data_IF_699651287626
#
_entry.id   IF_699651287626
#
_cell.length_a   1.000
_cell.length_b   1.000
_cell.length_c   1.000
_cell.angle_alpha   90.00
_cell.angle_beta   90.00
_cell.angle_gamma   90.00
#
_symmetry.space_group_name_H-M   'P 1'
#
loop_
_entity.id
_entity.type
_entity.pdbx_description
1 polymer ?
#
# COMPACT_ATOMS: atom_id res chain seq x y z
N UNK A 1 -8.63 -21.04 -30.94
CA UNK A 1 -7.37 -20.64 -30.45
C UNK A 1 -7.12 -19.09 -30.19
N UNK A 2 -8.19 -18.37 -29.12
CA UNK A 2 -7.71 -16.81 -28.65
C UNK A 2 -6.89 -17.25 -28.37
N UNK A 3 -5.33 -16.30 -28.57
CA UNK A 3 -4.14 -15.58 -27.67
C UNK A 3 -4.69 -14.64 -26.77
N UNK A 4 -4.67 -15.41 -25.47
CA UNK A 4 -4.82 -14.92 -24.07
C UNK A 4 -3.49 -14.11 -23.94
N UNK A 5 -3.42 -12.99 -24.46
CA UNK A 5 -2.41 -12.08 -23.68
C UNK A 5 -2.00 -12.11 -22.70
N UNK A 6 -0.29 -12.96 -22.88
CA UNK A 6 0.07 -13.27 -21.74
C UNK A 6 0.25 -11.99 -20.41
N UNK A 7 -0.54 -12.10 -19.34
CA UNK A 7 -0.27 -10.91 -18.11
C UNK A 7 1.23 -11.18 -17.49
N UNK A 8 2.20 -10.17 -18.11
CA UNK A 8 3.49 -10.27 -17.49
C UNK A 8 3.69 -10.25 -15.54
N UNK A 9 2.58 -9.73 -15.21
CA UNK A 9 1.73 -9.96 -13.23
C UNK A 9 0.71 -10.08 -13.68
N UNK A 10 0.08 -10.88 -12.03
CA UNK A 10 -0.69 -11.31 -11.72
C UNK A 10 -2.10 -11.25 -12.86
N UNK A 11 -3.14 -11.44 -12.76
CA UNK A 11 -4.76 -12.10 -13.56
C UNK A 11 -5.48 -10.85 -13.78
N UNK A 12 -6.85 -11.14 -14.35
CA UNK A 12 -7.45 -10.28 -14.80
C UNK A 12 -8.39 -9.33 -13.44
N UNK A 13 -8.10 -10.25 -12.40
CA UNK A 13 -8.91 -9.96 -11.11
C UNK A 13 -7.96 -8.91 -10.34
N UNK A 14 -6.01 -9.08 -10.29
CA UNK A 14 -5.62 -9.04 -9.15
C UNK A 14 -4.28 -8.32 -10.05
N UNK A 15 -3.36 -7.30 -9.63
CA UNK A 15 -2.23 -7.40 -10.29
C UNK A 15 -1.38 -6.75 -8.81
N UNK A 16 0.17 -7.41 -9.07
CA UNK A 16 1.37 -7.24 -8.14
C UNK A 16 1.01 -5.58 -7.62
N UNK A 17 1.35 -4.69 -6.45
CA UNK A 17 1.48 -3.68 -6.05
C UNK A 17 2.74 -2.88 -7.03
N UNK A 18 2.61 -1.82 -7.52
CA UNK A 18 3.31 -1.16 -7.89
C UNK A 18 4.55 -0.36 -7.26
N UNK A 19 5.93 -0.15 -7.42
CA UNK A 19 6.45 0.68 -6.66
C UNK A 19 5.94 1.68 -7.28
N UNK A 20 5.37 2.82 -6.26
CA UNK A 20 5.23 4.60 -6.31
C UNK A 20 5.35 5.24 -5.45
N UNK A 21 5.77 6.63 -5.89
CA UNK A 21 5.95 7.72 -4.80
C UNK A 21 4.24 8.10 -4.33
N UNK A 22 3.93 8.08 -3.31
CA UNK A 22 2.57 8.02 -2.69
C UNK A 22 2.74 9.29 -1.63
N UNK A 23 2.18 10.59 -2.32
CA UNK A 23 2.53 12.07 -1.37
C UNK A 23 1.10 12.34 -0.49
N UNK A 24 0.32 11.92 -0.96
CA UNK A 24 -1.11 12.35 -0.13
C UNK A 24 -1.47 11.08 0.75
N UNK A 25 -2.04 11.51 2.07
CA UNK A 25 -2.44 10.52 3.28
C UNK A 25 -3.24 10.11 3.03
N UNK A 26 -3.43 8.69 3.46
CA UNK A 26 -4.62 7.97 3.47
C UNK A 26 -4.58 7.54 4.76
N UNK A 27 -5.87 8.16 5.38
CA UNK A 27 -6.95 7.93 6.49
C UNK A 27 -7.72 6.14 6.38
N UNK A 28 -7.55 5.51 7.57
CA UNK A 28 -7.63 4.67 7.26
C UNK A 28 -9.68 4.44 7.27
N UNK A 29 -10.16 4.40 6.29
CA UNK A 29 -11.08 4.24 5.95
C UNK A 29 -12.16 2.81 6.74
N UNK A 30 -13.54 2.76 6.82
CA UNK A 30 -14.33 1.81 7.20
C UNK A 30 -13.97 0.55 6.21
N UNK A 31 -13.35 -0.66 7.08
CA UNK A 31 -12.50 -1.83 6.65
C UNK A 31 -13.14 -2.75 5.65
N UNK A 32 -14.82 -2.40 5.70
CA UNK A 32 -15.60 -3.36 4.44
C UNK A 32 -15.60 -2.77 3.14
N UNK A 33 -15.94 -1.55 3.45
CA UNK A 33 -15.70 -0.68 2.69
C UNK A 33 -14.78 -0.47 1.54
N UNK A 34 -13.81 -0.34 2.00
CA UNK A 34 -12.15 -0.55 1.62
C UNK A 34 -11.56 -2.16 1.03
N UNK A 35 -12.20 -3.56 1.41
CA UNK A 35 -12.05 -4.22 1.33
C UNK A 35 -13.16 -4.64 0.26
N UNK A 36 -13.87 -4.18 0.05
CA UNK A 36 -14.96 -4.49 -1.31
C UNK A 36 -14.13 -3.43 -2.45
N UNK A 37 -13.96 -2.32 -2.07
CA UNK A 37 -12.98 -1.61 -3.14
C UNK A 37 -12.11 -2.43 -3.28
N UNK A 38 -11.40 -3.53 -2.97
CA UNK A 38 -9.88 -3.99 -3.83
C UNK A 38 -10.70 -5.37 -3.81
N UNK A 39 -11.71 -6.18 -4.06
CA UNK A 39 -12.76 -6.83 -4.72
C UNK A 39 -12.12 -7.85 -3.53
N UNK A 40 -12.05 -7.93 -2.38
CA UNK A 40 -12.06 -8.84 -1.03
C UNK A 40 -10.78 -9.58 -1.68
N UNK A 41 -9.26 -9.08 -1.99
CA UNK A 41 -8.38 -9.67 -2.35
C UNK A 41 -6.99 -8.77 -1.29
N UNK A 42 -6.16 -9.43 -1.25
CA UNK A 42 -4.93 -9.27 -0.49
C UNK A 42 -4.01 -8.00 -1.46
N UNK A 43 -4.08 -6.82 -1.17
CA UNK A 43 -3.59 -6.24 -1.59
C UNK A 43 -1.89 -6.56 -2.55
N UNK A 44 -1.41 -7.39 -1.73
CA UNK A 44 0.04 -7.53 -1.78
C UNK A 44 0.06 -8.85 -2.56
N UNK A 45 -0.50 -10.04 -2.26
CA UNK A 45 -0.58 -11.25 -2.81
C UNK A 45 -2.06 -11.73 -3.47
N UNK A 46 -2.97 -10.98 -3.71
CA UNK A 46 -4.04 -11.41 -4.33
C UNK A 46 -4.97 -12.90 -4.07
N UNK A 47 -4.59 -13.20 -2.46
CA UNK A 47 -5.07 -14.39 -1.73
C UNK A 47 -6.81 -13.53 -1.80
N UNK A 48 -7.99 -14.33 -1.71
CA UNK A 48 -9.51 -14.05 -1.30
C UNK A 48 -9.37 -14.00 0.37
N UNK A 49 -9.96 -12.33 0.83
CA UNK A 49 -10.30 -12.52 2.11
C UNK A 49 -11.47 -12.89 2.25
N UNK A 50 -11.64 -14.06 3.30
CA UNK A 50 -12.37 -14.44 3.52
C UNK A 50 -13.25 -14.17 4.78
N UNK A 51 -14.86 -13.61 4.71
CA UNK A 51 -15.38 -12.71 4.90
C UNK A 51 -15.24 -12.69 6.89
N UNK A 52 -15.60 -13.60 7.39
CA UNK A 52 -15.14 -14.42 8.70
C UNK A 52 -13.62 -13.69 9.28
N UNK A 53 -12.66 -13.69 8.62
CA UNK A 53 -11.26 -13.45 8.84
C UNK A 53 -10.79 -12.04 8.27
N UNK A 54 -11.73 -11.04 7.65
CA UNK A 54 -11.24 -9.72 7.21
C UNK A 54 -10.30 -8.79 8.03
N UNK A 55 -11.15 -9.03 9.99
CA UNK A 55 -10.54 -8.47 10.82
C UNK A 55 -8.60 -8.92 11.57
N UNK A 56 -7.99 -10.41 10.65
CA UNK A 56 -6.69 -10.45 10.34
C UNK A 56 -5.75 -9.61 9.62
N UNK A 57 -6.52 -8.95 8.20
CA UNK A 57 -5.80 -8.13 7.48
C UNK A 57 -5.55 -6.78 7.98
N UNK A 58 -4.39 -6.37 7.98
CA UNK A 58 -3.79 -5.30 7.98
C UNK A 58 -3.61 -3.88 7.05
N UNK A 59 -3.84 -2.79 7.67
CA UNK A 59 -3.94 -1.59 6.70
C UNK A 59 -2.66 -1.26 6.48
N UNK A 60 -2.14 -0.81 5.35
CA UNK A 60 -1.24 -0.66 5.14
C UNK A 60 -1.49 1.11 4.70
N UNK A 61 -1.30 2.09 5.38
CA UNK A 61 -1.37 3.65 5.52
C UNK A 61 -0.49 4.66 3.96
N UNK A 62 0.39 3.66 4.03
CA UNK A 62 1.28 4.32 2.63
C UNK A 62 0.98 3.84 1.49
N UNK A 63 -0.20 2.87 1.14
CA UNK A 63 -0.66 2.34 0.28
C UNK A 63 -2.11 2.44 0.07
N UNK A 64 -2.53 2.63 1.06
CA UNK A 64 -4.11 3.13 1.70
C UNK A 64 -4.93 1.57 1.24
N UNK A 65 -4.57 0.51 1.24
CA UNK A 65 -4.92 -1.11 1.17
C UNK A 65 -5.16 -1.94 2.29
N UNK A 66 -5.36 -2.96 2.33
CA UNK A 66 -5.38 -4.38 3.22
C UNK A 66 -4.83 -5.31 2.52
N UNK A 67 -3.94 -5.97 3.60
CA UNK A 67 -2.83 -6.73 3.08
C UNK A 67 -3.09 -8.02 4.45
N UNK A 68 -2.80 -9.08 4.11
CA UNK A 68 -2.89 -10.29 4.73
C UNK A 68 -1.41 -10.15 5.77
N UNK A 69 -1.55 -11.11 6.49
CA UNK A 69 -0.57 -10.99 7.37
C UNK A 69 0.84 -11.35 7.02
N UNK A 70 1.40 -12.44 5.94
CA UNK A 70 1.97 -12.60 5.62
C UNK A 70 2.91 -11.51 4.53
N UNK A 71 1.53 -10.57 4.03
CA UNK A 71 2.41 -9.57 3.43
C UNK A 71 2.67 -8.18 3.98
N UNK A 72 2.08 -7.79 5.32
CA UNK A 72 2.32 -7.28 6.27
C UNK A 72 2.26 -7.35 8.01
N UNK A 73 4.01 -7.63 8.08
CA UNK A 73 4.34 -7.77 9.15
C UNK A 73 4.63 -6.86 10.49
N UNK A 74 3.23 -5.90 10.07
CA UNK A 74 3.29 -4.63 11.33
C UNK A 74 4.63 -3.87 11.42
N UNK A 75 5.28 -3.68 10.32
CA UNK A 75 6.29 -2.98 10.23
C UNK A 75 5.74 -1.62 10.37
N UNK A 76 6.41 -0.41 10.87
CA UNK A 76 6.40 0.54 10.69
C UNK A 76 7.41 1.63 10.58
N UNK A 77 7.10 2.76 9.74
CA UNK A 77 7.93 4.28 9.51
C UNK A 77 7.49 5.50 9.50
N UNK A 78 8.21 6.54 9.27
CA UNK A 78 7.45 7.95 9.24
C UNK A 78 7.40 7.54 7.55
N UNK A 79 6.07 8.11 7.41
CA UNK A 79 5.99 8.41 5.80
C UNK A 79 6.32 9.77 5.07
N UNK A 80 6.79 9.91 4.09
CA UNK A 80 7.03 10.66 2.83
C UNK A 80 5.41 11.94 3.15
N UNK A 81 4.86 11.18 2.72
CA UNK A 81 3.02 11.62 2.88
C UNK A 81 2.95 12.56 4.13
N UNK A 82 3.11 12.27 5.10
CA UNK A 82 2.71 12.93 6.49
C UNK A 82 4.09 13.96 6.88
N UNK A 83 5.21 13.21 6.11
CA UNK A 83 6.28 14.71 6.52
C UNK A 83 6.42 15.78 5.61
N UNK A 84 5.90 15.84 4.47
CA UNK A 84 6.01 16.75 3.61
C UNK A 84 4.57 17.63 3.54
N UNK A 85 3.69 17.18 4.16
CA UNK A 85 1.89 17.82 4.10
C UNK A 85 2.02 18.09 5.72
N UNK A 86 2.21 17.74 6.63
CA UNK A 86 2.34 18.35 7.93
C UNK A 86 3.57 18.46 8.55
N UNK A 87 4.30 17.70 8.23
CA UNK A 87 5.97 18.03 8.94
C UNK A 87 6.12 17.28 10.20
N UNK A 88 4.83 16.33 10.23
CA UNK A 88 4.98 15.67 11.19
C UNK A 88 6.03 14.04 11.32
N UNK A 89 6.46 14.23 12.29
CA UNK A 89 8.00 13.17 12.36
C UNK A 89 7.82 12.27 13.60
N UNK A 90 6.40 12.94 14.59
CA UNK A 90 5.88 12.57 15.75
C UNK A 90 5.56 11.09 15.97
N UNK A 91 5.39 9.95 14.85
CA UNK A 91 4.86 9.26 14.98
C UNK A 91 5.61 8.23 13.93
N UNK A 92 5.25 6.66 14.32
CA UNK A 92 5.61 5.94 12.97
C UNK A 92 4.02 5.01 12.30
N UNK A 93 3.91 4.79 11.30
CA UNK A 93 2.78 4.64 10.50
C UNK A 93 2.95 3.05 9.88
N UNK A 94 2.10 2.01 10.11
CA UNK A 94 1.92 0.71 9.69
C UNK A 94 1.79 0.68 8.23
N UNK A 95 2.65 -0.44 8.05
CA UNK A 95 3.05 -0.37 6.54
C UNK A 95 2.66 -2.08 6.35
N UNK A 96 3.24 -2.35 4.91
CA UNK A 96 3.02 -3.37 4.75
C UNK A 96 4.60 -3.73 3.73
N UNK A 97 5.16 -4.84 3.84
CA UNK A 97 6.76 -5.56 3.84
C UNK A 97 6.66 -4.45 2.39
N UNK A 98 6.09 -4.69 1.41
CA UNK A 98 6.30 -3.95 -0.05
C UNK A 98 6.23 -2.84 0.66
N UNK A 99 5.49 -1.55 1.00
CA UNK A 99 5.94 -0.44 1.16
C UNK A 99 7.04 -0.08 2.26
N UNK A 100 7.74 -0.65 2.89
CA UNK A 100 8.16 -1.05 3.85
C UNK A 100 9.84 -1.17 3.64
N UNK A 101 10.29 -1.87 1.89
CA UNK A 101 11.32 -2.42 1.01
C UNK A 101 11.11 -1.26 0.42
N UNK A 102 10.52 -0.89 -0.50
CA UNK A 102 10.36 0.33 -0.99
C UNK A 102 10.55 1.53 -0.61
N UNK A 103 10.27 2.08 0.55
CA UNK A 103 10.49 3.35 1.23
C UNK A 103 12.23 3.47 1.84
N UNK A 104 12.57 2.17 2.39
CA UNK A 104 14.10 2.17 2.55
C UNK A 104 14.96 2.17 1.98
N UNK A 105 14.71 1.99 0.09
CA UNK A 105 15.42 1.63 -0.59
C UNK A 105 16.00 3.21 -1.24
N UNK A 106 14.67 3.79 -1.47
CA UNK A 106 14.55 5.26 -1.71
C UNK A 106 14.75 6.34 -1.05
N UNK A 107 15.23 5.80 0.59
CA UNK A 107 15.42 6.60 1.78
C UNK A 107 16.47 7.40 1.45
N UNK A 108 17.47 7.63 0.50
CA UNK A 108 18.69 8.19 -0.05
C UNK A 108 18.42 9.03 -0.97
N UNK A 109 17.56 8.38 -1.95
CA UNK A 109 17.18 8.88 -3.47
C UNK A 109 17.09 10.24 -3.05
N UNK A 110 17.23 11.32 -4.37
CA UNK A 110 16.35 12.71 -4.36
C UNK A 110 15.34 12.37 -5.15
N UNK A 111 14.22 11.97 -4.66
CA UNK A 111 12.92 11.69 -5.03
C UNK A 111 12.05 12.40 -5.38
N UNK A 112 12.12 13.56 -4.15
CA UNK A 112 10.96 14.42 -4.14
C UNK A 112 11.58 15.78 -4.38
N UNK A 113 10.40 16.14 -5.74
CA UNK A 113 10.88 17.78 -6.05
C UNK A 113 9.88 18.86 -5.26
N UNK A 114 10.33 19.67 -4.16
CA UNK A 114 9.29 20.24 -2.79
C UNK A 114 8.52 21.12 -3.85
N UNK A 115 9.13 21.94 -5.14
CA UNK A 115 8.40 23.06 -5.70
C UNK A 115 7.35 22.22 -6.00
N UNK A 116 7.12 21.07 -6.47
CA UNK A 116 5.83 20.97 -6.97
C UNK A 116 5.18 20.13 -6.55
N UNK A 117 5.63 20.25 -4.59
CA UNK A 117 4.34 19.44 -3.89
C UNK A 117 3.86 20.53 -3.09
N UNK A 118 4.89 21.95 -3.11
CA UNK A 118 3.50 22.88 -1.96
C UNK A 118 3.71 24.12 -2.47
N UNK A 119 3.29 24.04 -4.23
CA UNK A 119 2.86 25.00 -4.55
C UNK A 119 1.34 25.30 -4.59
#
# INVERSE_FOLDING_TARGET
MTYSGILCRGNSQWAPPREQLIFHIHHPPNRDSQLRKQGYLCAGCGRHVEKGFAHRYRYCEYTGKYFCRSCHSDKKLFLPSYIITKWDFSSKHSVSNFAFDYLNRIYSDPTFNLNDLNS
#
